data_IF_967087513091
#
_entry.id   IF_967087513091
#
_cell.length_a   1.000
_cell.length_b   1.000
_cell.length_c   1.000
_cell.angle_alpha   90.00
_cell.angle_beta   90.00
_cell.angle_gamma   90.00
#
_symmetry.space_group_name_H-M   'P 1'
#
loop_
_entity.id
_entity.type
_entity.pdbx_description
1 polymer ?
#
# COMPACT_ATOMS: atom_id res chain seq x y z
N UNK A 1 -3.57 11.65 9.10
CA UNK A 1 -2.02 12.71 8.39
C UNK A 1 -2.07 11.74 7.12
N UNK A 2 -1.64 12.68 6.01
CA UNK A 2 -1.91 12.30 4.64
C UNK A 2 -0.15 12.24 4.42
N UNK A 3 -0.26 10.96 3.60
CA UNK A 3 1.39 10.60 3.05
C UNK A 3 0.90 10.30 1.62
N UNK A 4 1.52 11.17 0.38
CA UNK A 4 1.27 10.80 -1.07
C UNK A 4 3.09 10.45 -1.17
N UNK A 5 3.22 9.43 -1.61
CA UNK A 5 4.40 8.76 -2.25
C UNK A 5 4.21 8.25 -4.16
N UNK A 6 5.62 8.23 -5.01
CA UNK A 6 5.01 7.65 -6.07
C UNK A 6 5.75 6.06 -5.60
N UNK A 7 5.01 4.96 -6.45
CA UNK A 7 5.62 3.65 -6.14
C UNK A 7 4.80 2.46 -7.43
N UNK A 8 5.90 2.10 -7.34
CA UNK A 8 5.64 1.23 -8.64
C UNK A 8 4.80 -0.18 -8.24
N UNK A 9 4.10 -0.78 -9.09
CA UNK A 9 3.25 -2.39 -8.61
C UNK A 9 3.91 -3.26 -8.94
N UNK A 10 4.80 -4.01 -7.94
CA UNK A 10 5.97 -4.89 -8.26
C UNK A 10 4.83 -6.60 -8.85
N UNK A 11 3.69 -6.37 -7.30
CA UNK A 11 2.95 -7.68 -7.65
C UNK A 11 1.43 -7.44 -6.70
N UNK A 12 0.47 -8.45 -7.69
CA UNK A 12 -1.01 -7.99 -7.15
C UNK A 12 -0.99 -9.46 -7.39
N UNK A 13 -1.33 -10.50 -5.70
CA UNK A 13 -1.74 -11.88 -5.52
C UNK A 13 -3.30 -11.60 -5.20
N UNK A 14 -4.19 -12.59 -5.59
CA UNK A 14 -5.39 -12.67 -5.26
C UNK A 14 -5.14 -14.06 -4.87
N UNK A 15 -5.67 -14.42 -3.53
CA UNK A 15 -5.95 -15.70 -3.30
C UNK A 15 -7.51 -16.01 -2.90
N UNK A 16 -8.50 -16.96 -4.08
CA UNK A 16 -9.88 -17.18 -3.27
C UNK A 16 -9.46 -17.95 -2.07
N UNK A 17 -10.18 -18.16 -1.42
CA UNK A 17 -10.68 -18.39 0.04
C UNK A 17 -11.62 -19.73 -0.48
N UNK A 18 -11.67 -20.82 0.73
CA UNK A 18 -12.61 -21.92 0.57
C UNK A 18 -13.94 -21.28 0.71
N UNK A 19 -14.20 -20.01 1.27
CA UNK A 19 -15.23 -19.19 1.44
C UNK A 19 -16.19 -17.94 1.01
N UNK A 20 -15.55 -18.37 -0.47
CA UNK A 20 -15.83 -17.24 -1.25
C UNK A 20 -15.06 -15.38 -1.27
N UNK A 21 -14.91 -15.79 0.21
CA UNK A 21 -13.72 -14.51 0.20
C UNK A 21 -12.27 -14.38 -0.84
N UNK A 22 -12.14 -13.29 -1.00
CA UNK A 22 -10.66 -12.93 -1.82
C UNK A 22 -10.09 -11.98 -0.78
N UNK A 23 -9.01 -13.06 -0.33
CA UNK A 23 -7.73 -12.09 -0.04
C UNK A 23 -7.01 -11.61 -1.04
N UNK A 24 -6.44 -10.17 -1.38
CA UNK A 24 -5.78 -9.79 -2.38
C UNK A 24 -4.96 -8.95 -1.46
N UNK A 25 -3.69 -9.06 -1.96
CA UNK A 25 -1.79 -8.83 -1.63
C UNK A 25 -1.31 -7.73 -2.71
N UNK A 26 -1.02 -6.46 -2.30
CA UNK A 26 -0.79 -5.68 -3.36
C UNK A 26 0.64 -5.19 -2.59
N UNK A 27 1.45 -5.51 -3.61
CA UNK A 27 3.34 -4.94 -3.13
C UNK A 27 3.76 -3.82 -4.24
N UNK A 28 4.07 -3.01 -3.42
CA UNK A 28 4.40 -1.87 -3.80
C UNK A 28 5.61 -1.39 -3.37
N UNK A 29 6.49 -1.11 -4.95
CA UNK A 29 7.96 -0.71 -4.36
C UNK A 29 8.12 1.00 -4.45
N UNK A 30 8.68 1.57 -3.77
CA UNK A 30 8.96 2.86 -3.77
C UNK A 30 10.61 3.12 -3.65
N UNK A 31 10.89 4.11 -4.02
CA UNK A 31 12.13 4.74 -3.37
C UNK A 31 12.12 5.90 -2.41
N UNK A 32 12.42 5.78 -1.00
CA UNK A 32 11.50 6.19 -0.14
C UNK A 32 12.70 7.06 0.69
N UNK A 33 13.04 8.33 1.29
CA UNK A 33 13.27 9.22 2.14
C UNK A 33 13.22 8.86 3.44
N UNK A 34 13.88 9.29 4.47
CA UNK A 34 13.57 8.76 6.09
C UNK A 34 12.10 9.13 6.26
N UNK A 35 11.62 10.46 5.82
CA UNK A 35 10.55 10.96 6.20
C UNK A 35 9.70 10.29 5.79
N UNK A 36 9.38 9.90 4.63
CA UNK A 36 8.19 9.27 4.47
C UNK A 36 7.81 7.45 4.95
N UNK A 37 9.20 6.73 5.48
CA UNK A 37 9.29 5.78 5.69
C UNK A 37 9.39 5.95 7.51
N UNK A 38 9.14 7.06 8.22
CA UNK A 38 8.55 7.10 9.39
C UNK A 38 7.19 7.90 9.24
N UNK A 39 6.33 8.27 8.48
CA UNK A 39 5.26 8.35 8.14
C UNK A 39 4.32 7.46 7.76
N UNK A 40 4.82 6.44 6.98
CA UNK A 40 4.42 4.90 6.68
C UNK A 40 4.69 4.31 7.88
N UNK A 41 5.27 4.15 8.76
CA UNK A 41 5.29 3.37 9.97
C UNK A 41 4.52 4.12 10.94
N UNK A 42 4.29 4.81 11.22
CA UNK A 42 3.01 5.81 12.20
C UNK A 42 1.70 5.61 11.88
N UNK A 43 1.89 5.36 10.50
CA UNK A 43 0.33 4.95 9.79
C UNK A 43 -0.03 3.19 10.04
N UNK A 44 1.11 2.72 10.07
CA UNK A 44 1.17 1.43 9.78
C UNK A 44 1.08 0.77 11.36
N UNK A 45 0.11 0.34 11.68
CA UNK A 45 -0.48 -0.35 13.16
C UNK A 45 -1.36 -1.18 12.85
N UNK A 46 -1.38 -1.76 13.88
CA UNK A 46 -1.62 -3.70 13.87
C UNK A 46 -3.48 -3.10 13.50
N UNK A 47 -3.92 -2.23 14.49
CA UNK A 47 -5.40 -1.83 14.71
C UNK A 47 -5.61 -1.07 13.89
N UNK A 48 -5.44 -0.04 13.13
CA UNK A 48 -5.58 1.15 12.26
C UNK A 48 -5.73 0.46 10.44
N UNK A 49 -7.15 0.89 10.04
CA UNK A 49 -7.00 0.98 8.57
C UNK A 49 -6.79 1.65 8.09
N UNK A 50 -6.24 1.53 6.77
CA UNK A 50 -5.50 3.26 5.97
C UNK A 50 -6.04 2.79 4.52
N UNK A 51 -6.60 4.10 4.51
CA UNK A 51 -6.95 4.47 2.54
C UNK A 51 -5.81 4.79 1.65
N UNK A 52 -6.07 4.04 1.03
CA UNK A 52 -4.81 4.29 -0.14
C UNK A 52 -5.83 4.71 -1.50
N UNK A 53 -5.00 5.78 -2.19
CA UNK A 53 -5.40 6.01 -3.23
C UNK A 53 -4.23 6.10 -4.29
N UNK A 54 -4.81 5.39 -5.04
CA UNK A 54 -3.71 4.58 -6.73
C UNK A 54 -4.04 5.14 -7.96
N UNK A 55 -3.35 6.26 -7.97
CA UNK A 55 -3.47 7.08 -9.35
C UNK A 55 -2.25 7.07 -10.35
N UNK A 56 -2.77 6.87 -11.40
CA UNK A 56 -1.52 7.03 -12.61
C UNK A 56 -0.51 8.48 -12.40
N UNK A 57 0.51 8.52 -12.49
CA UNK A 57 1.30 9.32 -12.69
C UNK A 57 1.34 9.85 -14.39
N UNK A 58 1.21 10.84 -14.47
CA UNK A 58 1.43 11.48 -15.78
C UNK A 58 2.75 12.29 -16.24
N UNK A 59 2.95 11.55 -17.04
CA UNK A 59 4.87 12.06 -17.47
C UNK A 59 4.65 13.68 -18.40
#
# INVERSE_FOLDING_TARGET
MQVNFEALIKKMEQKSLVSLDKECRLTLQFQADDDIIDKINRLHKPDELVNITISKVEE
#
